data_IF_636528991146
#
_entry.id   IF_636528991146
#
_cell.length_a   1.000
_cell.length_b   1.000
_cell.length_c   1.000
_cell.angle_alpha   90.00
_cell.angle_beta   90.00
_cell.angle_gamma   90.00
#
_symmetry.space_group_name_H-M   'P 1'
#
loop_
_entity.id
_entity.type
_entity.pdbx_description
1 polymer ?
#
# COMPACT_ATOMS: atom_id res chain seq x y z
N UNK A 1 6.76 9.04 -35.97
CA UNK A 1 7.90 8.41 -34.56
C UNK A 1 8.48 7.50 -35.13
N UNK A 2 10.12 7.59 -35.28
CA UNK A 2 10.66 6.54 -36.03
C UNK A 2 11.27 5.04 -35.29
N UNK A 3 10.93 3.96 -35.82
CA UNK A 3 11.67 2.44 -35.34
C UNK A 3 12.66 2.81 -34.18
N UNK A 4 13.64 3.75 -34.93
CA UNK A 4 15.11 3.62 -33.70
C UNK A 4 14.50 4.21 -32.97
N UNK A 5 13.29 5.75 -32.55
CA UNK A 5 12.57 6.26 -31.43
C UNK A 5 12.13 5.16 -30.26
N UNK A 6 12.00 4.21 -31.18
CA UNK A 6 10.81 3.40 -30.27
C UNK A 6 11.59 2.34 -29.61
N UNK A 7 12.66 1.81 -30.42
CA UNK A 7 13.50 1.02 -29.83
C UNK A 7 14.43 1.75 -28.67
N UNK A 8 14.73 3.06 -28.70
CA UNK A 8 15.60 3.64 -27.90
C UNK A 8 14.44 3.52 -27.11
N UNK A 9 13.17 3.99 -26.59
CA UNK A 9 12.19 4.47 -25.87
C UNK A 9 12.09 3.05 -25.17
N UNK A 10 11.41 1.70 -25.57
CA UNK A 10 11.68 0.41 -24.89
C UNK A 10 13.26 -0.02 -23.82
N UNK A 11 14.72 0.46 -24.62
CA UNK A 11 15.57 0.50 -24.05
C UNK A 11 15.74 0.98 -22.60
N UNK A 12 15.13 2.37 -22.66
CA UNK A 12 15.37 3.03 -21.57
C UNK A 12 14.05 2.87 -20.34
N UNK A 13 12.83 2.19 -21.09
CA UNK A 13 11.94 2.13 -19.89
C UNK A 13 12.18 0.63 -19.33
N UNK A 14 12.90 -0.37 -19.69
CA UNK A 14 13.17 -1.75 -19.79
C UNK A 14 14.93 -1.57 -18.68
N UNK A 15 15.32 -0.50 -18.76
CA UNK A 15 16.31 -0.03 -17.94
C UNK A 15 15.16 0.48 -16.43
N UNK A 16 14.94 1.40 -16.77
CA UNK A 16 14.29 2.24 -15.49
C UNK A 16 13.55 0.92 -14.07
N UNK A 17 12.66 -0.14 -15.54
CA UNK A 17 11.99 -0.99 -14.31
C UNK A 17 12.81 -1.68 -13.98
N UNK A 18 14.09 -2.35 -14.14
CA UNK A 18 14.82 -3.01 -13.74
C UNK A 18 15.54 -2.61 -12.34
N UNK A 19 15.78 -1.05 -12.10
CA UNK A 19 15.99 -0.63 -11.08
C UNK A 19 14.78 -0.55 -10.31
N UNK A 20 13.59 -0.10 -10.33
CA UNK A 20 12.29 -0.01 -9.55
C UNK A 20 11.89 -1.40 -9.51
N UNK A 21 12.57 -2.85 -10.11
CA UNK A 21 12.60 -4.26 -9.61
C UNK A 21 13.41 -4.23 -8.47
N UNK A 22 14.78 -4.18 -8.34
CA UNK A 22 15.68 -4.19 -7.66
C UNK A 22 15.67 -3.40 -6.71
N UNK A 23 14.98 -2.14 -6.51
CA UNK A 23 14.94 -1.48 -5.56
C UNK A 23 14.00 -1.14 -4.45
N UNK A 24 12.95 -1.26 -4.63
CA UNK A 24 11.18 -1.07 -4.31
C UNK A 24 11.74 -2.82 -3.43
N UNK A 25 11.86 -3.76 -3.21
CA UNK A 25 11.90 -4.96 -2.32
C UNK A 25 13.14 -4.54 -1.17
N UNK A 26 14.08 -4.05 -1.36
CA UNK A 26 14.98 -3.74 -0.38
C UNK A 26 14.17 -2.50 0.29
N UNK A 27 13.86 -1.39 0.07
CA UNK A 27 13.30 -0.21 0.67
C UNK A 27 12.18 -0.94 1.32
N UNK A 28 11.04 -1.85 0.88
CA UNK A 28 9.80 -2.70 1.81
C UNK A 28 10.26 -3.49 2.73
N UNK A 29 11.60 -4.11 2.38
CA UNK A 29 12.01 -5.24 3.36
C UNK A 29 12.69 -4.25 4.87
N UNK A 30 13.49 -2.80 4.46
CA UNK A 30 13.32 -2.11 5.51
C UNK A 30 12.81 -1.15 6.66
N UNK A 31 11.44 -1.21 5.77
CA UNK A 31 10.24 0.11 6.28
C UNK A 31 9.67 -1.35 7.34
N UNK A 32 9.49 -2.47 6.40
CA UNK A 32 8.87 -3.59 7.25
C UNK A 32 9.52 -4.01 8.66
N UNK A 33 10.62 -4.33 8.68
CA UNK A 33 11.87 -4.52 9.70
C UNK A 33 11.70 -3.68 10.58
N UNK A 34 11.63 -2.40 10.47
CA UNK A 34 11.62 -1.20 11.13
C UNK A 34 10.58 -0.62 11.95
N UNK A 35 9.68 -1.35 11.25
CA UNK A 35 8.11 -1.26 12.13
C UNK A 35 7.91 -2.06 12.85
N UNK A 36 8.42 -3.17 12.53
CA UNK A 36 8.20 -4.67 13.41
C UNK A 36 9.70 -4.58 14.81
N UNK A 37 10.36 -3.69 14.65
CA UNK A 37 11.26 -3.70 15.78
C UNK A 37 10.81 -3.04 16.90
N UNK A 38 9.68 -1.69 16.91
CA UNK A 38 9.42 -0.95 17.73
C UNK A 38 7.83 -1.71 18.36
N UNK A 39 8.19 -2.61 18.28
CA UNK A 39 6.84 -3.81 19.67
C UNK A 39 5.49 -3.16 18.11
N UNK A 40 5.20 -3.26 17.36
CA UNK A 40 4.04 -3.02 16.26
C UNK A 40 3.36 -4.77 16.18
N UNK A 41 3.03 -4.85 16.87
CA UNK A 41 1.76 -6.66 17.19
C UNK A 41 1.01 -6.62 16.06
N UNK A 42 1.54 -5.89 14.62
CA UNK A 42 0.59 -5.86 13.50
C UNK A 42 1.35 -6.74 11.93
N UNK A 43 0.89 -7.58 11.83
CA UNK A 43 1.24 -8.35 10.30
C UNK A 43 0.91 -7.23 9.15
N UNK A 44 1.71 -7.75 8.11
CA UNK A 44 2.03 -6.98 7.31
C UNK A 44 0.39 -7.15 6.45
N UNK A 45 -0.48 -8.20 6.52
CA UNK A 45 -1.76 -8.86 5.33
C UNK A 45 -2.58 -7.48 6.75
N UNK A 46 -2.23 -7.35 7.93
CA UNK A 46 -3.62 -6.47 8.53
C UNK A 46 -3.39 -5.36 8.64
N UNK A 47 -2.30 -4.81 7.95
CA UNK A 47 -1.53 -3.49 7.94
C UNK A 47 -2.43 -2.96 6.74
N UNK A 48 -2.16 -3.52 5.12
CA UNK A 48 -2.65 -3.51 4.50
C UNK A 48 -4.47 -3.52 4.52
N UNK A 49 -4.69 -4.22 5.15
CA UNK A 49 -6.33 -4.33 5.38
C UNK A 49 -6.80 -2.88 5.91
N UNK A 50 -6.20 -2.17 7.01
CA UNK A 50 -6.65 -0.91 7.36
C UNK A 50 -5.77 0.05 6.47
N UNK A 51 -5.00 -0.11 5.61
CA UNK A 51 -4.75 0.76 4.50
C UNK A 51 -5.99 0.72 3.37
N UNK A 52 -6.29 -0.44 3.02
CA UNK A 52 -7.75 -0.48 1.98
C UNK A 52 -8.57 0.73 2.65
N UNK A 53 -9.18 -0.24 3.85
CA UNK A 53 -10.49 0.40 4.62
C UNK A 53 -9.97 1.79 4.73
N UNK A 54 -9.20 2.38 4.63
CA UNK A 54 -8.53 4.10 4.80
C UNK A 54 -8.76 4.56 4.09
N UNK A 55 -9.03 3.85 2.66
CA UNK A 55 -8.73 4.65 0.96
C UNK A 55 -10.18 4.57 0.66
N UNK A 56 -10.96 3.25 1.31
CA UNK A 56 -11.93 2.91 0.85
C UNK A 56 -13.13 2.30 2.07
N UNK A 57 -13.55 3.48 2.79
CA UNK A 57 -14.62 2.78 4.13
C UNK A 57 -15.44 2.17 3.04
N UNK A 58 -16.12 1.28 3.85
CA UNK A 58 -17.29 0.26 3.27
C UNK A 58 -16.92 -0.66 2.01
N UNK A 59 -15.34 -0.90 1.89
CA UNK A 59 -15.27 -2.08 1.45
C UNK A 59 -15.77 -3.79 1.92
N UNK A 60 -15.86 -4.38 1.09
CA UNK A 60 -16.52 -5.58 1.77
C UNK A 60 -15.18 -6.59 2.00
N UNK A 61 -15.75 -7.95 2.44
CA UNK A 61 -14.53 -9.25 2.54
C UNK A 61 -13.96 -9.13 1.41
N UNK A 62 -14.90 -9.24 0.05
CA UNK A 62 -14.46 -9.68 -1.15
C UNK A 62 -13.45 -8.67 -1.68
N UNK A 63 -13.42 -7.66 -1.08
CA UNK A 63 -12.88 -6.20 -1.41
C UNK A 63 -11.70 -6.84 -0.96
N UNK A 64 -11.24 -7.10 -0.07
CA UNK A 64 -10.16 -7.37 1.28
C UNK A 64 -9.50 -8.46 0.10
N UNK A 65 -9.96 -9.40 -0.11
CA UNK A 65 -9.72 -10.77 -0.57
C UNK A 65 -8.87 -10.01 -2.13
N UNK A 66 -9.22 -9.24 -2.69
CA UNK A 66 -8.84 -9.51 -4.44
C UNK A 66 -8.01 -8.18 -4.13
N UNK A 67 -8.21 -7.21 -3.16
CA UNK A 67 -6.59 -6.17 -2.27
C UNK A 67 -5.75 -6.85 -2.42
N UNK A 68 -5.84 -8.40 -1.23
CA UNK A 68 -4.63 -9.09 -0.71
C UNK A 68 -4.13 -10.11 -1.49
N UNK A 69 -5.00 -10.00 -2.70
CA UNK A 69 -4.89 -11.28 -3.64
C UNK A 69 -4.85 -12.60 -3.08
N UNK A 70 -6.21 -13.05 -1.91
CA UNK A 70 -6.09 -14.06 -1.37
C UNK A 70 -7.42 -14.50 -2.06
N UNK A 71 -7.96 -15.80 -1.14
CA UNK A 71 -9.66 -16.11 -1.42
C UNK A 71 -10.74 -15.94 -0.42
N UNK A 72 -11.60 -15.57 -0.26
CA UNK A 72 -12.63 -15.09 0.42
C UNK A 72 -12.85 -15.80 1.68
N UNK A 73 -12.65 -17.20 2.08
CA UNK A 73 -12.51 -17.36 3.12
C UNK A 73 -10.88 -16.97 3.91
N UNK A 74 -10.23 -16.91 3.08
CA UNK A 74 -8.93 -16.35 4.05
C UNK A 74 -9.09 -14.89 4.26
N UNK A 75 -9.65 -13.97 3.25
CA UNK A 75 -9.91 -12.93 3.42
C UNK A 75 -10.53 -12.89 4.77
N UNK A 76 -11.84 -13.76 4.66
CA UNK A 76 -12.89 -13.60 6.46
C UNK A 76 -12.06 -13.94 7.42
N UNK A 77 -10.98 -15.05 7.64
CA UNK A 77 -10.77 -15.04 8.58
C UNK A 77 -9.76 -14.13 9.21
N UNK A 78 -8.81 -13.31 8.06
CA UNK A 78 -8.00 -12.17 8.50
C UNK A 78 -8.71 -10.95 9.25
N UNK A 79 -9.93 -10.60 8.36
CA UNK A 79 -11.18 -9.88 8.98
C UNK A 79 -11.27 -9.91 10.44
N UNK A 80 -12.18 -11.18 10.69
CA UNK A 80 -12.49 -11.96 12.01
C UNK A 80 -11.33 -11.51 13.18
N UNK A 81 -10.41 -12.16 12.50
CA UNK A 81 -8.85 -11.41 14.11
C UNK A 81 -8.74 -10.32 14.22
N UNK A 82 -8.90 -9.31 12.43
CA UNK A 82 -8.91 -8.15 13.27
C UNK A 82 -10.73 -7.36 14.01
N UNK A 83 -11.98 -7.92 13.74
CA UNK A 83 -12.68 -7.67 14.09
C UNK A 83 -12.67 -7.79 15.51
N UNK A 84 -12.25 -9.55 16.53
CA UNK A 84 -11.84 -9.60 17.92
C UNK A 84 -10.52 -8.49 18.59
N UNK A 85 -9.67 -7.95 17.36
CA UNK A 85 -8.65 -7.12 17.97
C UNK A 85 -9.19 -5.52 17.95
N UNK A 86 -10.37 -5.57 18.26
CA UNK A 86 -11.34 -4.31 17.74
C UNK A 86 -10.41 -3.13 17.04
N UNK A 87 -10.09 -3.66 15.79
CA UNK A 87 -9.42 -2.92 14.79
C UNK A 87 -10.46 -2.45 13.52
N UNK A 88 -11.03 -3.48 13.65
CA UNK A 88 -12.09 -3.11 12.14
C UNK A 88 -13.60 -3.45 13.14
N UNK A 89 -14.35 -2.94 11.99
CA UNK A 89 -16.14 -2.97 12.49
C UNK A 89 -16.58 -3.52 11.23
N UNK A 90 -17.41 -4.69 11.71
CA UNK A 90 -18.70 -4.60 10.42
C UNK A 90 -20.19 -4.21 10.79
N UNK A 91 -20.60 -3.84 9.74
CA UNK A 91 -21.31 -2.69 10.01
C UNK A 91 -22.60 -2.84 8.56
N UNK A 92 -24.14 -2.78 8.91
CA UNK A 92 -24.69 -2.92 7.72
C UNK A 92 -24.42 -1.93 6.80
N UNK A 93 -24.84 -1.78 5.32
CA UNK A 93 -24.49 -1.11 4.43
C UNK A 93 -26.22 -0.41 4.83
N UNK A 94 -26.16 1.48 4.96
CA UNK A 94 -27.13 1.58 5.03
C UNK A 94 -28.36 1.97 3.75
N UNK A 95 -27.63 1.69 2.54
CA UNK A 95 -28.20 1.37 1.44
C UNK A 95 -28.71 0.23 1.13
N UNK A 96 -27.99 -0.71 1.03
CA UNK A 96 -28.28 -2.12 1.01
C UNK A 96 -28.14 -3.42 2.02
N UNK A 97 -29.25 -3.27 3.33
CA UNK A 97 -29.84 -4.23 4.28
C UNK A 97 -28.84 -5.88 4.48
N UNK A 98 -29.22 -6.28 3.49
CA UNK A 98 -27.97 -7.44 3.19
C UNK A 98 -26.60 -7.38 2.83
N UNK A 99 -25.81 -6.27 2.64
CA UNK A 99 -25.04 -5.95 2.40
C UNK A 99 -23.92 -5.67 3.83
N UNK A 100 -22.40 -6.73 4.04
CA UNK A 100 -22.29 -6.32 5.52
C UNK A 100 -20.57 -5.15 4.68
N UNK A 101 -20.55 -4.13 5.59
CA UNK A 101 -19.14 -3.43 5.02
C UNK A 101 -18.62 -3.13 5.58
N UNK A 102 -16.96 -3.13 5.97
CA UNK A 102 -15.94 -2.90 6.75
C UNK A 102 -15.61 -1.81 7.30
N UNK A 103 -15.38 -1.19 8.34
CA UNK A 103 -14.82 0.37 8.82
C UNK A 103 -14.04 -0.01 9.53
N UNK A 104 -12.95 1.14 9.83
CA UNK A 104 -11.86 1.19 10.75
C UNK A 104 -12.69 1.62 11.85
N UNK A 105 -12.15 1.18 13.21
CA UNK A 105 -12.66 1.72 14.50
C UNK A 105 -11.83 2.73 14.91
N UNK A 106 -11.55 3.42 16.09
CA UNK A 106 -10.86 4.33 16.35
C UNK A 106 -9.17 4.03 16.75
N UNK A 107 -8.79 2.36 17.01
CA UNK A 107 -7.97 1.74 17.20
C UNK A 107 -7.32 1.59 16.18
N UNK A 108 -8.24 1.57 15.37
CA UNK A 108 -7.54 0.76 14.00
C UNK A 108 -7.26 1.92 12.94
N UNK A 109 -7.71 2.81 13.14
CA UNK A 109 -7.10 4.45 12.72
C UNK A 109 -5.36 4.76 13.06
N UNK A 110 -5.86 4.61 14.46
CA UNK A 110 -4.59 5.15 15.59
C UNK A 110 -3.90 4.12 14.99
N UNK A 111 -3.82 3.09 14.85
CA UNK A 111 -2.37 2.03 14.70
C UNK A 111 -2.08 2.06 13.55
N UNK A 112 -2.64 2.52 12.23
CA UNK A 112 -2.35 2.97 10.93
C UNK A 112 -1.57 3.37 10.98
N UNK A 113 -1.93 5.07 11.51
CA UNK A 113 -1.47 5.93 11.18
C UNK A 113 0.04 5.90 12.43
N UNK A 114 0.17 5.41 13.42
CA UNK A 114 1.49 5.07 14.44
C UNK A 114 2.36 4.19 12.88
N UNK A 115 1.85 3.57 11.95
CA UNK A 115 2.82 2.98 11.77
C UNK A 115 3.16 2.97 10.64
N UNK A 116 2.67 4.21 9.60
CA UNK A 116 2.98 5.33 9.04
C UNK A 116 3.88 6.24 9.25
N UNK A 117 3.73 6.62 10.83
CA UNK A 117 4.66 7.67 11.11
C UNK A 117 6.07 7.28 11.51
N UNK A 118 5.88 5.66 11.79
CA UNK A 118 7.25 4.88 11.96
C UNK A 118 8.11 5.07 10.82
N UNK A 119 7.41 4.05 9.70
CA UNK A 119 7.78 3.79 8.36
C UNK A 119 8.48 5.47 7.95
N UNK A 120 7.46 6.36 7.91
CA UNK A 120 8.06 7.54 7.82
C UNK A 120 9.34 8.44 8.16
N UNK A 121 9.28 7.96 9.43
CA UNK A 121 10.91 8.23 10.36
C UNK A 121 12.05 7.76 9.77
N UNK A 122 11.88 5.99 10.10
CA UNK A 122 12.75 5.30 9.39
C UNK A 122 13.45 5.85 7.52
N UNK A 123 12.34 6.21 6.95
CA UNK A 123 13.16 6.31 5.70
C UNK A 123 13.70 7.76 5.35
N UNK A 124 12.88 8.96 6.62
CA UNK A 124 13.39 10.20 6.69
C UNK A 124 15.15 10.06 7.47
N UNK A 125 15.11 8.82 8.41
CA UNK A 125 16.52 9.04 8.83
C UNK A 125 17.39 8.19 7.53
N UNK A 126 16.93 7.35 6.80
CA UNK A 126 17.50 6.37 5.78
C UNK A 126 18.06 8.22 4.76
N UNK A 127 16.93 9.14 4.28
CA UNK A 127 17.52 10.07 3.66
C UNK A 127 17.93 11.14 4.09
N UNK A 128 18.41 10.96 5.65
CA UNK A 128 18.93 12.60 6.16
C UNK A 128 20.20 12.75 5.79
N UNK A 129 21.20 12.41 4.92
CA UNK A 129 22.45 12.55 4.41
C UNK A 129 22.12 12.74 2.84
N UNK A 130 21.28 13.13 2.43
CA UNK A 130 21.13 13.11 1.31
C UNK A 130 21.24 14.77 0.92
N UNK A 131 21.35 15.13 -0.03
CA UNK A 131 21.66 16.69 -0.46
C UNK A 131 20.03 17.39 -1.15
N UNK A 132 19.56 18.76 -0.53
CA UNK A 132 18.62 18.98 -0.90
C UNK A 132 17.88 18.29 -2.14
N UNK A 133 19.11 18.53 -3.44
CA UNK A 133 18.33 17.94 -5.07
C UNK A 133 18.48 16.95 -5.10
N UNK A 134 19.21 16.28 -4.20
CA UNK A 134 18.62 14.45 -4.44
C UNK A 134 17.28 14.27 -3.71
N UNK A 135 16.82 14.74 -2.67
CA UNK A 135 15.62 14.86 -1.81
C UNK A 135 14.76 14.94 -3.07
N UNK A 136 15.10 16.22 -3.73
CA UNK A 136 14.14 16.49 -4.71
C UNK A 136 13.85 15.40 -6.41
N UNK A 137 14.96 14.82 -6.30
CA UNK A 137 15.17 14.10 -7.25
C UNK A 137 14.46 12.84 -7.07
N UNK A 138 14.80 12.64 -5.65
CA UNK A 138 14.30 10.89 -4.91
C UNK A 138 12.46 11.31 -4.97
N UNK A 139 12.29 12.93 -4.40
CA UNK A 139 10.45 13.06 -4.70
C UNK A 139 10.15 13.26 -6.06
N UNK A 140 10.58 13.21 -7.17
CA UNK A 140 10.12 13.92 -8.51
C UNK A 140 9.84 12.62 -9.21
N UNK A 141 11.31 11.56 -8.96
CA UNK A 141 11.09 10.46 -9.05
C UNK A 141 9.83 9.28 -8.75
N UNK A 142 9.75 8.98 -7.16
CA UNK A 142 8.53 8.84 -6.60
C UNK A 142 7.16 9.06 -7.32
N UNK A 143 7.13 10.09 -7.48
CA UNK A 143 5.45 10.89 -8.29
C UNK A 143 5.07 10.44 -9.25
N UNK A 144 6.14 10.47 -10.41
CA UNK A 144 6.36 10.06 -11.69
C UNK A 144 5.69 8.09 -11.47
N UNK A 145 6.46 7.59 -10.90
CA UNK A 145 6.05 6.28 -10.84
C UNK A 145 4.92 5.63 -10.17
N UNK A 146 4.60 6.88 -9.32
CA UNK A 146 3.06 6.60 -8.63
C UNK A 146 1.93 6.62 -10.07
N UNK A 147 1.90 7.87 -10.33
CA UNK A 147 1.17 8.19 -11.40
C UNK A 147 0.94 7.66 -12.55
N UNK A 148 1.72 6.79 -13.25
CA UNK A 148 2.63 5.73 -13.83
C UNK A 148 1.48 4.28 -13.15
N UNK A 149 1.47 4.32 -12.30
CA UNK A 149 0.99 2.94 -11.80
C UNK A 149 -0.80 3.23 -11.06
N UNK A 150 -0.65 4.07 -11.20
CA UNK A 150 -2.43 4.74 -11.12
C UNK A 150 -2.93 4.59 -12.43
N UNK A 151 -1.93 5.10 -13.48
CA UNK A 151 -2.81 5.16 -14.82
C UNK A 151 -2.83 3.74 -15.45
N UNK A 152 -2.03 2.55 -14.98
CA UNK A 152 -1.81 1.50 -15.39
C UNK A 152 -3.03 0.79 -14.81
N UNK A 153 -3.24 1.15 -13.49
CA UNK A 153 -4.82 0.54 -12.91
C UNK A 153 -5.58 0.74 -13.42
N UNK A 154 -5.97 2.04 -13.64
CA UNK A 154 -7.24 2.45 -14.63
C UNK A 154 -7.52 2.31 -16.08
N UNK A 155 -6.69 1.77 -16.91
CA UNK A 155 -6.31 1.11 -17.69
C UNK A 155 -6.94 -0.57 -17.99
N UNK A 156 -6.70 -1.10 -16.33
CA UNK A 156 -7.36 -2.41 -16.87
C UNK A 156 -8.61 -2.55 -15.83
N UNK A 157 -9.40 -1.14 -15.42
CA UNK A 157 -10.37 -1.60 -15.24
C UNK A 157 -11.49 -1.06 -16.28
N UNK A 158 -11.27 -0.75 -17.60
CA UNK A 158 -12.21 -0.10 -18.53
C UNK A 158 -12.00 -1.57 -19.48
#
# INVERSE_FOLDING_TARGET
>A
MSDADLTNAKSTSLACAKQVVETVPVLMRLIRSGVRSQGASISLPQLRVLGLLSRQPGASVSDVGIHLDVTTPTASALVDRMVKKSLVQRKEDPSERRRVILTLTAAGKDLLEDSRARAQSLVAHLLALETPEQLNKISEGLSLLADAAQAFQTSKKS
#
